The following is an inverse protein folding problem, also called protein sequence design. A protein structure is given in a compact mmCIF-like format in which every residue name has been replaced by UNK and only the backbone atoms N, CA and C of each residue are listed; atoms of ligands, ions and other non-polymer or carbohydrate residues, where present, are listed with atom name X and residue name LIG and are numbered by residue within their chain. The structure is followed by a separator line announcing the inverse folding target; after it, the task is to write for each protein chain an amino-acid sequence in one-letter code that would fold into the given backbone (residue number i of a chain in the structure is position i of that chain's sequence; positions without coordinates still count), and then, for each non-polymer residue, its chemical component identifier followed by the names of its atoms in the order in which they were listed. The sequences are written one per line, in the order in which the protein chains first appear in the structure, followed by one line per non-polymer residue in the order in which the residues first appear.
data_IF_666574196644
#
_entry.id   IF_666574196644
#
_cell.length_a   1.000
_cell.length_b   1.000
_cell.length_c   1.000
_cell.angle_alpha   90.00
_cell.angle_beta   90.00
_cell.angle_gamma   90.00
#
_symmetry.space_group_name_H-M   'P 1'
#
loop_
_entity.id
_entity.type
_entity.pdbx_description
1 polymer ?
#
# COMPACT_ATOMS: atom_id res chain seq x y z
N UNK A 1 6.90 16.36 -77.34
CA UNK A 1 6.58 14.93 -76.87
C UNK A 1 7.51 15.24 -75.77
N UNK A 2 6.53 15.00 -74.40
CA UNK A 2 7.19 15.27 -73.06
C UNK A 2 7.16 13.74 -72.61
N UNK A 3 8.22 13.75 -71.73
CA UNK A 3 8.22 11.99 -71.26
C UNK A 3 8.18 12.84 -69.65
N UNK A 4 7.17 12.75 -68.70
CA UNK A 4 7.20 13.13 -67.36
C UNK A 4 7.40 11.28 -66.59
N UNK A 5 8.81 11.73 -66.09
CA UNK A 5 9.06 10.48 -65.37
C UNK A 5 8.85 10.55 -63.65
N UNK A 6 8.29 9.01 -63.67
CA UNK A 6 7.34 9.26 -62.48
C UNK A 6 8.83 8.77 -61.10
N UNK A 7 9.05 9.34 -60.30
CA UNK A 7 9.43 8.97 -59.62
C UNK A 7 9.13 8.34 -58.14
N UNK A 8 8.55 6.96 -58.11
CA UNK A 8 8.74 5.75 -57.05
C UNK A 8 9.05 6.16 -55.91
N UNK A 9 8.61 6.47 -54.80
CA UNK A 9 9.40 6.91 -53.51
C UNK A 9 9.11 5.51 -52.99
N UNK A 10 9.98 4.53 -52.66
CA UNK A 10 9.85 3.54 -51.75
C UNK A 10 10.24 3.80 -50.12
N UNK A 11 8.90 3.36 -49.82
CA UNK A 11 8.62 3.49 -48.07
C UNK A 11 9.61 2.61 -47.55
N UNK A 12 10.53 2.33 -46.79
CA UNK A 12 11.49 1.50 -45.47
C UNK A 12 10.49 1.12 -45.06
N UNK A 13 10.10 -0.08 -44.23
CA UNK A 13 9.34 -0.33 -43.12
C UNK A 13 10.05 -0.47 -42.21
N UNK A 14 9.06 0.96 -41.03
CA UNK A 14 9.84 0.74 -39.50
C UNK A 14 10.49 -0.42 -38.93
N UNK A 15 11.49 -0.70 -38.76
CA UNK A 15 12.05 -1.44 -37.91
C UNK A 15 11.42 -1.23 -36.29
N UNK A 16 10.47 -1.87 -35.94
CA UNK A 16 9.89 -2.20 -34.72
C UNK A 16 11.33 -2.59 -33.79
N UNK A 17 11.56 -1.61 -32.56
CA UNK A 17 12.42 -2.46 -31.84
C UNK A 17 12.46 -3.75 -31.43
N UNK A 18 13.55 -5.45 -31.84
CA UNK A 18 13.24 -6.46 -31.43
C UNK A 18 12.97 -6.62 -29.69
N UNK A 19 11.78 -7.10 -29.35
CA UNK A 19 11.67 -7.31 -27.68
C UNK A 19 12.81 -8.04 -27.32
N UNK A 20 13.10 -6.98 -26.07
CA UNK A 20 14.18 -7.56 -25.21
C UNK A 20 13.67 -8.75 -25.00
N UNK A 21 14.63 -9.30 -24.70
CA UNK A 21 14.83 -11.46 -24.72
C UNK A 21 13.93 -10.94 -22.98
N UNK A 22 12.99 -11.24 -22.58
CA UNK A 22 12.37 -11.09 -21.44
C UNK A 22 13.11 -11.53 -19.78
N UNK A 23 13.78 -10.70 -19.55
CA UNK A 23 14.85 -10.89 -17.85
C UNK A 23 13.88 -12.32 -17.38
N UNK A 24 14.36 -13.72 -17.22
CA UNK A 24 14.13 -14.53 -16.60
C UNK A 24 13.63 -13.96 -15.16
N UNK A 25 12.43 -14.01 -14.47
CA UNK A 25 11.91 -13.85 -13.18
C UNK A 25 12.41 -14.40 -12.54
N UNK A 26 13.05 -14.20 -10.86
CA UNK A 26 13.64 -15.19 -10.27
C UNK A 26 12.77 -15.39 -9.29
N UNK A 27 11.73 -14.20 -8.53
CA UNK A 27 10.81 -14.54 -7.56
C UNK A 27 9.47 -15.10 -8.03
N UNK A 28 8.63 -15.56 -7.31
CA UNK A 28 7.59 -16.07 -7.51
C UNK A 28 6.98 -16.53 -6.22
N UNK A 29 5.99 -15.49 -5.59
CA UNK A 29 5.02 -15.88 -4.43
C UNK A 29 3.97 -16.84 -4.50
N UNK A 30 3.52 -17.24 -4.41
CA UNK A 30 2.17 -18.73 -4.24
C UNK A 30 1.82 -18.49 -2.78
N UNK A 31 0.52 -19.14 -2.84
CA UNK A 31 -0.10 -18.98 -1.51
C UNK A 31 -0.92 -20.54 -1.38
N UNK A 32 -0.40 -21.51 -0.09
CA UNK A 32 -1.00 -22.91 0.03
C UNK A 32 -1.54 -23.13 1.44
N UNK A 33 -2.79 -23.47 1.70
CA UNK A 33 -3.44 -22.71 2.44
C UNK A 33 -3.63 -21.88 3.04
N UNK A 34 -2.44 -21.14 4.32
CA UNK A 34 -2.80 -20.18 4.93
C UNK A 34 -1.14 -19.29 5.51
N UNK A 35 -0.91 -20.24 4.26
CA UNK A 35 0.36 -19.54 4.20
C UNK A 35 1.44 -18.97 2.96
N UNK A 36 2.14 -17.94 2.69
CA UNK A 36 2.91 -17.37 1.48
C UNK A 36 3.91 -18.50 1.01
N UNK A 37 4.25 -18.66 -0.14
CA UNK A 37 5.56 -19.65 -0.50
C UNK A 37 6.40 -18.36 -1.09
N UNK A 38 8.05 -18.30 -1.09
CA UNK A 38 8.37 -17.84 -2.33
C UNK A 38 9.30 -18.47 -2.54
N UNK A 39 9.36 -18.83 -4.00
CA UNK A 39 9.95 -19.94 -5.27
C UNK A 39 9.23 -21.54 -4.36
N UNK A 40 8.44 -21.58 -3.89
CA UNK A 40 7.77 -22.99 -4.12
C UNK A 40 8.05 -23.54 -2.16
N UNK A 41 9.28 -22.86 -1.43
CA UNK A 41 9.32 -22.76 -0.09
C UNK A 41 8.57 -21.84 0.72
N UNK A 42 7.58 -22.58 1.96
CA UNK A 42 7.03 -21.49 2.79
C UNK A 42 8.27 -20.25 3.22
N UNK A 43 7.70 -19.40 3.38
CA UNK A 43 8.37 -18.15 4.02
C UNK A 43 9.00 -18.58 5.32
N UNK A 44 10.45 -18.09 5.94
CA UNK A 44 10.79 -18.34 7.25
C UNK A 44 10.10 -19.76 7.27
N UNK A 45 10.97 -20.72 6.67
CA UNK A 45 10.66 -22.14 6.93
C UNK A 45 11.50 -22.50 7.95
N UNK A 46 10.68 -23.57 8.51
CA UNK A 46 10.74 -24.28 9.78
C UNK A 46 10.73 -23.29 10.86
N UNK A 47 10.83 -22.09 11.51
CA UNK A 47 10.80 -21.05 12.13
C UNK A 47 9.45 -21.21 12.84
N UNK A 48 9.58 -20.89 14.29
CA UNK A 48 8.96 -20.64 15.42
C UNK A 48 9.72 -19.73 16.16
N UNK A 49 8.72 -18.94 16.87
CA UNK A 49 9.01 -17.93 18.03
C UNK A 49 8.26 -17.78 18.83
N UNK A 50 8.35 -18.15 20.42
CA UNK A 50 7.78 -18.25 21.67
C UNK A 50 6.91 -19.88 21.52
N UNK A 51 6.85 -20.19 20.70
CA UNK A 51 6.09 -21.48 20.79
C UNK A 51 5.31 -21.38 19.49
N UNK A 52 5.03 -20.29 18.82
CA UNK A 52 4.28 -19.74 17.57
C UNK A 52 4.85 -20.25 16.46
N UNK A 53 3.76 -20.69 15.13
CA UNK A 53 4.14 -20.79 14.09
C UNK A 53 4.57 -19.55 13.09
N UNK A 54 5.73 -19.25 12.69
CA UNK A 54 6.02 -17.99 11.91
C UNK A 54 6.86 -18.46 10.56
N UNK A 55 6.45 -19.81 9.99
CA UNK A 55 6.55 -20.23 8.73
C UNK A 55 5.51 -19.90 8.14
N UNK A 56 5.46 -19.74 6.97
CA UNK A 56 4.38 -19.11 6.05
C UNK A 56 3.97 -17.77 6.10
N UNK A 57 4.42 -16.81 7.23
CA UNK A 57 4.13 -15.51 7.56
C UNK A 57 4.42 -14.20 5.93
N UNK A 58 4.02 -13.38 6.10
CA UNK A 58 5.11 -12.07 4.98
C UNK A 58 5.15 -10.64 5.92
N UNK A 59 6.41 -10.82 7.10
CA UNK A 59 6.26 -9.70 7.92
C UNK A 59 6.71 -8.21 6.36
N UNK A 60 6.08 -7.51 6.63
CA UNK A 60 6.15 -6.31 5.56
C UNK A 60 6.38 -4.57 5.79
N UNK A 61 6.57 -4.03 5.77
CA UNK A 61 6.31 -2.61 5.73
C UNK A 61 5.65 -1.52 4.64
N UNK A 62 4.71 -0.45 5.17
CA UNK A 62 4.15 -0.11 4.05
C UNK A 62 4.72 1.50 3.53
N UNK A 63 5.22 1.57 2.39
CA UNK A 63 5.96 2.42 1.62
C UNK A 63 5.22 2.91 0.87
N UNK A 64 4.15 3.70 0.96
CA UNK A 64 3.44 3.87 -0.70
C UNK A 64 3.98 4.97 -1.40
N UNK A 65 5.39 5.70 -1.19
CA UNK A 65 5.81 6.65 -1.74
C UNK A 65 6.69 6.31 -2.80
N UNK A 66 7.02 5.03 -2.65
CA UNK A 66 8.26 5.13 -3.87
C UNK A 66 8.78 5.02 -4.99
N UNK A 67 7.48 5.83 -5.81
CA UNK A 67 7.08 5.90 -7.23
C UNK A 67 6.61 7.20 -7.26
N UNK A 68 6.37 8.58 -6.03
CA UNK A 68 5.77 9.42 -5.84
C UNK A 68 6.60 10.53 -6.77
N UNK A 69 5.55 11.44 -7.30
CA UNK A 69 5.76 12.67 -8.09
C UNK A 69 4.69 13.40 -7.93
N UNK A 70 5.07 14.79 -8.28
CA UNK A 70 3.73 16.01 -8.27
C UNK A 70 3.91 16.96 -9.30
N UNK A 71 2.89 16.31 -10.19
CA UNK A 71 2.84 17.22 -11.46
C UNK A 71 2.56 18.59 -11.18
N UNK A 72 1.76 18.86 -10.29
CA UNK A 72 1.18 19.91 -10.12
C UNK A 72 1.82 21.53 -9.65
N UNK A 73 3.16 22.04 -10.36
CA UNK A 73 3.43 23.12 -10.09
C UNK A 73 3.62 23.95 -8.85
N UNK A 74 2.05 24.23 -8.67
CA UNK A 74 2.13 25.00 -7.20
C UNK A 74 1.78 24.13 -6.37
N UNK A 75 2.20 23.19 -5.82
CA UNK A 75 2.44 21.62 -4.95
C UNK A 75 4.13 21.27 -4.99
N UNK A 76 4.78 21.20 -6.26
CA UNK A 76 5.86 20.49 -6.35
C UNK A 76 7.00 20.99 -5.36
N UNK A 77 6.82 22.07 -4.93
CA UNK A 77 8.03 22.88 -4.16
C UNK A 77 8.05 22.59 -2.45
N UNK A 78 6.71 21.42 -2.17
CA UNK A 78 6.58 21.53 -0.69
C UNK A 78 7.57 20.03 -0.78
N UNK A 79 7.88 19.23 -2.30
CA UNK A 79 8.23 17.60 -1.31
C UNK A 79 9.85 18.14 -1.87
N UNK A 80 10.68 19.53 -1.44
CA UNK A 80 12.17 19.72 -1.55
C UNK A 80 12.72 18.88 -0.80
N UNK A 81 13.94 18.34 -0.99
CA UNK A 81 15.09 17.51 -0.35
C UNK A 81 15.79 18.59 0.15
N UNK A 82 15.71 18.42 1.77
CA UNK A 82 16.80 19.42 2.41
C UNK A 82 17.97 20.05 2.08
N UNK A 83 18.41 19.08 1.23
CA UNK A 83 19.76 19.20 0.73
C UNK A 83 20.07 20.35 -0.23
N UNK A 84 18.98 19.68 -1.19
CA UNK A 84 19.30 20.23 -2.44
C UNK A 84 18.35 21.16 -3.19
N UNK A 85 17.05 21.74 -2.32
CA UNK A 85 15.82 22.26 -2.29
C UNK A 85 15.41 22.13 -3.47
N UNK A 86 15.48 21.20 -4.01
CA UNK A 86 14.75 20.33 -5.37
C UNK A 86 13.98 19.50 -4.91
N UNK A 87 12.99 19.33 -5.55
CA UNK A 87 12.24 17.70 -5.29
C UNK A 87 12.75 16.76 -6.74
N UNK A 88 13.05 15.37 -6.36
CA UNK A 88 14.06 14.75 -7.38
C UNK A 88 12.74 13.22 -7.84
N UNK A 89 12.01 12.83 -8.12
CA UNK A 89 11.52 11.49 -8.05
C UNK A 89 12.21 10.34 -8.34
N UNK A 90 13.45 10.67 -9.46
CA UNK A 90 14.28 9.45 -9.26
C UNK A 90 15.26 9.24 -8.76
N UNK A 91 15.93 10.40 -7.75
CA UNK A 91 16.06 10.03 -6.03
C UNK A 91 15.49 9.54 -5.26
N UNK A 92 14.24 10.15 -5.19
CA UNK A 92 13.40 9.24 -4.17
C UNK A 92 13.29 7.39 -4.40
N UNK A 93 12.90 7.21 -5.62
CA UNK A 93 12.99 5.62 -6.00
C UNK A 93 14.33 5.25 -5.91
N UNK A 94 15.59 5.92 -6.06
CA UNK A 94 17.38 5.15 -6.10
C UNK A 94 17.31 4.94 -4.63
N UNK A 95 17.18 5.89 -3.84
CA UNK A 95 17.09 5.93 -2.26
C UNK A 95 16.32 4.86 -1.89
N UNK A 96 14.76 4.73 -2.63
CA UNK A 96 14.14 3.30 -2.03
C UNK A 96 14.71 2.00 -2.23
N UNK A 97 15.10 1.62 -3.57
CA UNK A 97 16.57 0.49 -3.83
C UNK A 97 17.38 0.59 -3.06
N UNK A 98 17.77 1.27 -2.74
CA UNK A 98 19.05 1.49 -2.05
C UNK A 98 18.81 0.70 -0.40
N UNK A 99 17.62 0.88 -0.13
CA UNK A 99 16.91 0.33 1.40
C UNK A 99 16.67 -0.92 1.65
N UNK A 100 16.14 -1.49 0.33
CA UNK A 100 15.80 -2.84 0.36
C UNK A 100 16.47 -3.58 0.78
N UNK A 101 17.82 -3.43 0.65
CA UNK A 101 18.46 -5.52 0.94
C UNK A 101 19.00 -4.68 2.34
N UNK A 102 18.69 -3.70 3.25
CA UNK A 102 18.58 -3.43 4.61
C UNK A 102 17.28 -4.13 5.31
N UNK A 103 16.05 -3.72 4.84
CA UNK A 103 14.81 -4.28 5.18
C UNK A 103 14.98 -6.21 5.00
N UNK A 104 15.51 -6.80 4.19
CA UNK A 104 15.48 -8.18 3.74
C UNK A 104 16.37 -8.79 4.56
N UNK A 105 17.37 -7.83 5.61
CA UNK A 105 18.27 -8.40 6.47
C UNK A 105 17.93 -8.92 7.74
N UNK A 106 16.81 -7.48 8.10
CA UNK A 106 16.08 -7.94 8.93
C UNK A 106 14.74 -8.89 8.89
N UNK A 107 15.00 -9.46 7.89
CA UNK A 107 13.48 -10.67 7.89
C UNK A 107 12.27 -9.85 7.09
N UNK A 108 12.22 -8.72 6.94
CA UNK A 108 11.18 -7.90 5.79
C UNK A 108 11.35 -8.56 4.91
N UNK A 109 9.66 -9.68 4.04
CA UNK A 109 9.74 -9.97 3.23
C UNK A 109 8.91 -9.83 1.66
N UNK A 110 8.17 -8.09 2.21
CA UNK A 110 7.58 -7.86 1.46
C UNK A 110 7.14 -5.91 1.86
N UNK A 111 6.51 -5.65 0.92
CA UNK A 111 6.44 -4.37 0.76
C UNK A 111 4.75 -3.66 0.51
N UNK A 112 4.36 -2.41 0.86
CA UNK A 112 3.54 -1.82 -0.08
C UNK A 112 3.80 -0.93 -0.83
N UNK A 113 3.20 -0.77 -2.24
CA UNK A 113 3.81 0.45 -2.93
C UNK A 113 2.73 0.84 -3.44
N UNK A 114 2.28 1.99 -3.62
CA UNK A 114 1.01 2.49 -4.61
C UNK A 114 1.21 3.22 -5.63
N UNK A 115 -0.03 2.69 -6.30
CA UNK A 115 -0.09 3.82 -8.25
C UNK A 115 -0.75 4.95 -7.86
N UNK A 116 -1.61 4.93 -6.87
CA UNK A 116 -2.22 6.64 -6.42
C UNK A 116 -1.46 6.69 -5.14
N UNK A 117 -0.46 7.69 -4.79
CA UNK A 117 0.60 7.52 -3.75
C UNK A 117 -0.03 7.57 -2.49
N UNK A 118 -1.15 7.95 -1.74
CA UNK A 118 -1.49 7.95 -0.59
C UNK A 118 -1.34 9.72 -0.86
N UNK A 119 -1.83 10.23 0.48
CA UNK A 119 -2.06 11.22 1.18
C UNK A 119 -0.83 11.78 2.15
N UNK A 120 0.39 12.01 1.64
CA UNK A 120 1.62 12.63 2.29
C UNK A 120 1.29 13.76 2.90
N UNK A 121 1.82 13.64 4.04
CA UNK A 121 1.67 14.47 4.89
C UNK A 121 2.30 15.78 5.06
N UNK A 122 1.47 17.20 5.43
CA UNK A 122 2.09 18.32 5.21
C UNK A 122 3.37 18.68 6.12
N UNK A 123 4.52 19.05 6.17
CA UNK A 123 4.86 20.07 7.13
C UNK A 123 4.57 21.38 7.29
N UNK A 124 3.61 21.10 8.67
CA UNK A 124 2.88 22.49 8.97
C UNK A 124 1.29 22.62 8.46
N UNK A 125 0.81 21.75 8.39
CA UNK A 125 -0.56 21.76 8.19
C UNK A 125 -1.74 20.55 8.59
N UNK A 126 -2.57 21.21 9.29
CA UNK A 126 -3.56 19.94 9.66
C UNK A 126 -4.22 19.52 8.69
N UNK A 127 -4.12 18.53 7.54
CA UNK A 127 -4.82 17.80 7.39
C UNK A 127 -5.88 17.01 7.52
N UNK A 128 -7.08 17.96 7.47
CA UNK A 128 -8.40 17.70 8.03
C UNK A 128 -8.62 16.12 7.15
N UNK A 129 -8.28 14.89 8.14
CA UNK A 129 -8.77 13.53 7.42
C UNK A 129 -7.77 12.25 7.98
N UNK A 130 -6.45 12.54 8.71
CA UNK A 130 -6.33 11.93 9.34
C UNK A 130 -6.51 11.45 10.64
N UNK A 131 -7.26 10.48 10.88
CA UNK A 131 -7.09 10.21 12.19
C UNK A 131 -5.94 10.50 13.32
N UNK A 132 -6.31 11.15 14.49
CA UNK A 132 -5.16 11.82 15.03
C UNK A 132 -4.52 10.48 16.10
N UNK A 133 -3.43 10.04 15.03
CA UNK A 133 -2.43 9.53 16.35
C UNK A 133 -2.05 10.60 17.44
N UNK A 134 -1.59 10.34 18.82
CA UNK A 134 -1.33 10.43 19.76
C UNK A 134 0.14 11.45 19.82
N UNK A 135 -0.32 12.61 19.68
CA UNK A 135 1.49 13.38 20.15
C UNK A 135 2.23 12.71 20.99
N UNK A 136 3.50 12.95 21.13
CA UNK A 136 4.34 12.59 22.37
C UNK A 136 4.39 13.64 23.23
N UNK A 137 3.91 13.24 24.67
CA UNK A 137 3.31 14.20 25.76
C UNK A 137 5.42 14.94 26.06
N UNK A 138 5.86 16.01 25.47
CA UNK A 138 6.81 16.83 25.85
C UNK A 138 5.85 17.73 27.46
N UNK A 139 7.42 17.26 28.33
CA UNK A 139 6.77 17.72 29.97
C UNK A 139 7.07 18.81 29.94
N UNK A 140 6.19 19.25 30.32
CA UNK A 140 6.31 20.86 31.49
C UNK A 140 5.19 21.82 31.53
N UNK A 141 4.70 21.60 32.53
CA UNK A 141 4.36 22.72 33.87
C UNK A 141 2.12 23.11 33.70
N UNK A 142 2.12 22.80 34.49
CA UNK A 142 1.22 23.00 35.96
C UNK A 142 0.09 24.53 35.16
N UNK A 143 -1.24 23.92 36.16
CA UNK A 143 -1.89 25.21 35.80
C UNK A 143 -3.49 24.83 35.69
N UNK A 144 -3.94 24.40 36.78
CA UNK A 144 -5.67 24.03 37.55
C UNK A 144 -6.73 24.67 36.13
N UNK A 145 -7.88 24.17 36.40
CA UNK A 145 -8.95 24.48 36.69
C UNK A 145 -10.09 23.85 36.06
N UNK A 146 -11.20 23.16 36.57
CA UNK A 146 -12.81 23.21 36.37
C UNK A 146 -13.34 23.00 35.00
N UNK A 147 -13.73 22.11 34.91
CA UNK A 147 -15.43 21.38 34.60
C UNK A 147 -16.03 22.55 33.74
N UNK A 148 -17.33 21.56 33.17
CA UNK A 148 -17.55 20.80 33.27
C UNK A 148 -18.31 19.33 32.29
N UNK A 149 -18.72 18.78 32.35
CA UNK A 149 -19.56 18.05 31.11
C UNK A 149 -20.25 18.09 30.47
N UNK A 150 -20.39 17.90 29.13
CA UNK A 150 -21.79 18.53 28.18
C UNK A 150 -22.02 17.30 27.22
N UNK A 151 -22.65 16.81 27.10
CA UNK A 151 -23.59 15.68 26.87
C UNK A 151 -23.54 15.95 25.06
N UNK A 152 -22.90 15.22 24.38
CA UNK A 152 -23.65 15.48 22.69
C UNK A 152 -23.67 14.44 22.19
N UNK A 153 -25.04 14.54 21.86
CA UNK A 153 -25.75 13.84 21.17
C UNK A 153 -25.34 13.71 19.03
N UNK A 154 -25.69 12.58 19.26
CA UNK A 154 -24.80 12.20 17.51
C UNK A 154 -25.51 13.24 16.39
N UNK A 155 -25.34 14.42 16.25
CA UNK A 155 -26.44 15.41 15.56
C UNK A 155 -25.44 15.42 13.91
N UNK A 156 -26.26 15.14 12.70
CA UNK A 156 -26.22 15.10 11.33
C UNK A 156 -25.66 16.03 10.76
N UNK A 157 -23.93 15.21 10.05
CA UNK A 157 -23.01 15.93 9.53
C UNK A 157 -23.83 17.37 8.17
N UNK A 158 -24.42 18.31 8.54
CA UNK A 158 -24.69 18.99 7.51
C UNK A 158 -23.28 19.34 6.20
N UNK A 159 -24.12 19.66 5.22
CA UNK A 159 -22.69 19.88 4.10
C UNK A 159 -22.23 21.41 4.93
N UNK A 160 -20.95 21.57 5.04
CA UNK A 160 -20.55 22.26 5.66
C UNK A 160 -19.27 22.91 3.94
N UNK A 161 -19.89 24.37 3.69
CA UNK A 161 -19.26 24.62 2.51
C UNK A 161 -17.80 24.31 2.80
N UNK A 162 -16.99 23.88 1.42
CA UNK A 162 -15.70 23.51 1.35
C UNK A 162 -15.13 25.36 1.21
N UNK A 163 -14.63 26.34 2.07
CA UNK A 163 -13.54 26.97 1.43
C UNK A 163 -12.32 26.88 0.69
N UNK A 164 -12.30 28.22 -0.11
CA UNK A 164 -11.55 27.69 -1.37
C UNK A 164 -10.17 26.40 -1.15
N UNK A 165 -10.37 25.74 -1.61
CA UNK A 165 -9.60 24.17 -1.42
C UNK A 165 -8.04 24.83 -2.27
N UNK A 166 -6.97 24.79 -1.62
CA UNK A 166 -5.56 25.31 -1.76
C UNK A 166 -5.17 23.84 -3.08
N UNK A 167 -4.31 24.43 -3.80
CA UNK A 167 -3.93 23.89 -5.27
C UNK A 167 -4.11 21.98 -4.58
N UNK A 168 -4.61 21.24 -5.42
CA UNK A 168 -4.53 20.18 -5.23
C UNK A 168 -3.26 19.11 -5.68
N UNK A 169 -2.56 18.64 -4.97
CA UNK A 169 -1.47 17.64 -5.89
C UNK A 169 -1.98 16.47 -7.08
N UNK A 170 -1.11 16.52 -7.96
CA UNK A 170 -1.15 15.71 -9.25
C UNK A 170 -0.35 14.29 -8.90
N UNK A 171 -0.50 13.27 -7.79
CA UNK A 171 0.58 12.64 -7.74
C UNK A 171 0.31 10.97 -7.87
N UNK A 172 -0.85 10.66 -8.85
CA UNK A 172 -1.41 9.47 -9.45
C UNK A 172 -0.81 8.69 -10.20
N UNK A 173 -0.33 7.48 -10.52
CA UNK A 173 0.07 6.56 -11.63
C UNK A 173 -0.70 6.78 -12.85
N UNK A 174 -2.00 6.75 -11.97
CA UNK A 174 -3.03 6.81 -13.13
C UNK A 174 -3.82 7.80 -13.07
N UNK A 175 -4.03 8.21 -14.69
CA UNK A 175 -4.26 9.75 -15.29
C UNK A 175 -5.90 9.37 -15.29
N UNK A 176 -6.56 10.76 -15.05
CA UNK A 176 -8.60 10.92 -14.92
C UNK A 176 -9.30 9.75 -16.21
N UNK A 177 -8.45 9.41 -17.41
CA UNK A 177 -8.84 8.18 -18.23
C UNK A 177 -8.80 7.15 -18.13
N UNK A 178 -7.72 6.70 -16.90
CA UNK A 178 -7.77 5.30 -16.25
C UNK A 178 -6.65 4.83 -16.91
N UNK A 179 -5.50 5.67 -17.70
CA UNK A 179 -4.35 4.94 -18.42
C UNK A 179 -2.89 5.26 -17.55
N UNK A 180 -2.12 4.59 -17.60
CA UNK A 180 -0.80 4.66 -16.63
C UNK A 180 0.15 5.43 -17.14
N UNK A 181 0.63 6.44 -16.33
CA UNK A 181 1.45 7.61 -16.75
C UNK A 181 2.93 6.86 -16.92
N UNK A 182 3.79 7.22 -17.93
CA UNK A 182 4.75 5.86 -18.39
C UNK A 182 6.20 6.42 -17.19
N UNK A 183 6.03 7.42 -16.91
CA UNK A 183 7.57 8.29 -15.31
C UNK A 183 7.49 7.35 -14.17
N UNK A 184 5.79 7.30 -14.41
CA UNK A 184 5.38 6.65 -12.38
C UNK A 184 5.79 4.71 -13.12
N UNK A 185 5.26 4.86 -14.27
CA UNK A 185 5.54 2.99 -14.28
C UNK A 185 6.80 2.46 -14.49
N UNK A 186 7.95 3.68 -15.10
CA UNK A 186 9.30 3.47 -15.33
C UNK A 186 10.10 3.69 -13.85
N UNK A 187 9.45 4.14 -13.02
CA UNK A 187 10.41 4.19 -11.41
C UNK A 187 9.48 2.62 -10.84
N UNK A 188 7.86 2.19 -10.47
CA UNK A 188 7.71 0.44 -10.72
C UNK A 188 8.38 0.11 -10.52
N UNK A 189 9.18 -0.02 -12.41
CA UNK A 189 9.65 -1.16 -12.96
C UNK A 189 10.97 -0.96 -12.33
N UNK A 190 11.41 -0.35 -11.72
CA UNK A 190 13.39 -0.89 -11.01
C UNK A 190 12.86 -0.73 -9.69
N UNK A 191 11.59 -0.68 -9.23
CA UNK A 191 11.52 -1.16 -8.12
C UNK A 191 11.22 -2.61 -7.79
N UNK A 192 10.83 -2.78 -8.92
CA UNK A 192 10.16 -3.90 -8.95
C UNK A 192 11.13 -5.39 -9.01
N UNK A 193 12.36 -4.72 -10.28
CA UNK A 193 13.12 -5.38 -10.96
C UNK A 193 13.91 -6.28 -9.31
N UNK A 194 14.10 -4.92 -8.67
CA UNK A 194 15.50 -4.98 -7.64
C UNK A 194 14.84 -5.91 -6.55
N UNK A 195 12.99 -6.01 -6.71
CA UNK A 195 12.42 -6.30 -5.57
C UNK A 195 12.65 -7.83 -5.88
N UNK A 196 12.78 -8.55 -7.34
CA UNK A 196 12.52 -10.28 -8.03
C UNK A 196 14.04 -10.20 -7.72
N UNK A 197 14.68 -9.46 -7.92
CA UNK A 197 16.29 -9.90 -8.16
C UNK A 197 16.49 -10.21 -6.25
N UNK A 198 16.39 -9.45 -5.34
CA UNK A 198 16.06 -9.49 -3.65
C UNK A 198 15.09 -10.92 -3.40
N UNK A 199 14.47 -11.11 -3.83
CA UNK A 199 13.66 -12.06 -3.16
C UNK A 199 12.18 -11.73 -2.64
N UNK A 200 12.14 -10.25 -2.60
CA UNK A 200 11.20 -9.52 -2.06
C UNK A 200 9.51 -9.80 -2.94
N UNK A 201 8.42 -9.68 -1.89
CA UNK A 201 7.18 -9.47 -2.64
C UNK A 201 6.87 -7.76 -2.28
N UNK A 202 6.03 -7.01 -3.43
CA UNK A 202 5.10 -6.54 -3.71
C UNK A 202 4.24 -6.44 -3.58
N UNK A 203 3.28 -5.66 -2.37
CA UNK A 203 1.85 -5.46 -2.40
C UNK A 203 1.36 -4.06 -3.23
N UNK A 204 1.34 -4.06 -4.51
CA UNK A 204 0.72 -2.88 -5.38
C UNK A 204 -0.81 -2.61 -5.36
N UNK A 205 -0.14 -1.39 -4.25
CA UNK A 205 -1.95 -0.90 -4.44
C UNK A 205 -2.13 -0.25 -5.81
N UNK A 206 -3.86 -0.09 -6.06
CA UNK A 206 -4.39 0.65 -7.00
C UNK A 206 -4.53 2.05 -6.98
N UNK A 207 -5.67 1.72 -5.92
CA UNK A 207 -6.57 3.02 -5.85
C UNK A 207 -6.32 3.78 -4.64
N UNK A 208 -6.39 4.70 -4.21
CA UNK A 208 -6.26 5.46 -2.84
C UNK A 208 -7.70 6.96 -3.05
N UNK A 209 -8.47 6.45 -1.43
CA UNK A 209 -9.55 7.14 -1.00
C UNK A 209 -8.74 8.65 -0.82
N UNK A 210 -10.02 9.65 -1.74
CA UNK A 210 -9.55 10.83 -1.51
C UNK A 210 -9.18 10.90 -3.10
N UNK A 211 -8.40 10.59 -3.94
CA UNK A 211 -8.01 10.81 -5.42
C UNK A 211 -9.03 10.32 -6.48
N UNK A 212 -9.75 9.21 -5.99
CA UNK A 212 -10.37 8.32 -6.81
C UNK A 212 -11.51 9.69 -8.17
N UNK A 213 -11.65 10.84 -7.06
CA UNK A 213 -12.28 11.96 -7.69
C UNK A 213 -12.08 12.74 -9.26
N UNK A 214 -10.42 11.91 -9.28
CA UNK A 214 -10.00 12.57 -10.10
C UNK A 214 -10.14 11.88 -11.57
N UNK A 215 -10.52 10.35 -11.49
CA UNK A 215 -10.87 9.68 -12.63
C UNK A 215 -12.56 9.87 -13.26
N UNK A 216 -12.31 10.17 -14.54
CA UNK A 216 -13.97 10.66 -15.15
C UNK A 216 -15.10 9.77 -14.93
N UNK A 217 -14.75 8.92 -14.26
CA UNK A 217 -16.04 7.80 -14.52
C UNK A 217 -15.57 6.74 -14.00
N UNK A 218 -16.58 5.68 -13.90
CA UNK A 218 -16.54 4.14 -13.66
C UNK A 218 -15.82 3.60 -14.61
N UNK A 219 -15.80 3.87 -15.82
CA UNK A 219 -15.11 3.09 -17.02
C UNK A 219 -13.65 3.49 -17.09
N UNK A 220 -13.19 4.88 -16.39
CA UNK A 220 -11.80 5.14 -16.07
C UNK A 220 -11.32 4.36 -14.96
N UNK A 221 -11.90 4.01 -14.06
CA UNK A 221 -11.69 3.02 -12.88
C UNK A 221 -11.16 1.79 -13.25
N UNK A 222 -12.11 0.99 -14.22
CA UNK A 222 -12.02 -0.19 -14.85
C UNK A 222 -10.99 -0.25 -15.56
N UNK A 223 -10.56 0.81 -16.50
CA UNK A 223 -9.17 0.93 -17.37
C UNK A 223 -7.88 0.69 -16.81
N UNK A 224 -8.23 1.63 -15.25
CA UNK A 224 -7.03 1.42 -14.48
C UNK A 224 -6.67 0.04 -14.47
N UNK A 225 -7.77 -0.33 -13.55
CA UNK A 225 -7.17 -2.23 -12.99
C UNK A 225 -6.76 -2.60 -14.37
N UNK A 226 -7.38 -3.08 -15.47
CA UNK A 226 -6.86 -3.56 -16.33
C UNK A 226 -5.76 -3.11 -16.97
N UNK A 227 -5.21 -1.58 -16.81
CA UNK A 227 -3.75 -1.68 -17.49
C UNK A 227 -2.95 -1.97 -16.64
N UNK A 228 -3.29 -1.41 -15.35
CA UNK A 228 -2.31 -1.66 -14.08
C UNK A 228 -1.46 -3.57 -13.69
N UNK A 229 -2.77 -4.51 -14.08
CA UNK A 229 -2.69 -5.79 -13.86
C UNK A 229 -2.68 -6.31 -14.78
N UNK A 230 -2.62 -5.50 -16.21
CA UNK A 230 -2.18 -6.23 -17.59
C UNK A 230 -0.73 -5.73 -18.04
N UNK A 231 0.02 -4.73 -17.08
CA UNK A 231 1.34 -4.16 -17.52
C UNK A 231 2.25 -4.76 -16.88
N UNK A 232 1.50 -4.98 -15.52
CA UNK A 232 2.36 -6.67 -14.59
C UNK A 232 2.48 -7.80 -14.93
N UNK A 233 1.18 -8.06 -15.86
CA UNK A 233 1.49 -9.85 -16.21
C UNK A 233 2.51 -9.82 -17.32
N UNK A 234 2.44 -8.79 -17.94
CA UNK A 234 3.10 -8.17 -19.75
C UNK A 234 4.83 -8.58 -19.03
N UNK A 235 4.97 -7.52 -18.10
CA UNK A 235 6.28 -7.70 -17.92
C UNK A 235 6.74 -8.73 -17.03
N UNK A 236 5.73 -9.80 -16.75
CA UNK A 236 5.99 -10.93 -16.26
C UNK A 236 6.37 -11.28 -14.95
N UNK A 237 6.30 -9.77 -13.71
CA UNK A 237 6.35 -9.85 -12.41
C UNK A 237 5.47 -11.26 -11.80
N UNK A 238 6.26 -12.09 -11.17
CA UNK A 238 5.40 -13.27 -10.42
C UNK A 238 5.78 -13.03 -9.09
N UNK A 239 6.20 -11.98 -7.88
CA UNK A 239 6.14 -11.81 -7.12
C UNK A 239 5.62 -10.14 -6.51
N UNK A 240 4.12 -10.06 -7.01
CA UNK A 240 3.16 -9.05 -6.77
C UNK A 240 2.07 -9.71 -6.55
N UNK A 241 1.45 -8.87 -5.03
CA UNK A 241 -0.08 -9.37 -4.73
C UNK A 241 -0.40 -7.79 -4.97
N UNK A 242 -1.73 -7.95 -5.39
CA UNK A 242 -2.98 -6.88 -5.88
C UNK A 242 -3.65 -6.41 -4.37
N UNK A 243 -3.39 -4.87 -3.99
CA UNK A 243 -4.50 -4.59 -3.32
C UNK A 243 -5.43 -3.64 -4.17
N UNK A 244 -6.35 -3.99 -4.27
CA UNK A 244 -7.26 -3.08 -5.64
C UNK A 244 -7.42 -1.59 -5.03
N UNK A 245 -7.71 -1.34 -3.81
CA UNK A 245 -7.60 0.01 -3.50
C UNK A 245 -7.24 -0.20 -1.48
N UNK A 246 -6.77 0.86 -1.44
CA UNK A 246 -6.71 1.18 0.22
C UNK A 246 -7.94 1.91 0.83
N UNK A 247 -8.31 0.84 1.92
CA UNK A 247 -9.46 1.63 2.65
C UNK A 247 -10.64 1.42 2.23
N UNK A 248 -10.93 0.42 1.30
CA UNK A 248 -12.36 0.56 0.30
C UNK A 248 -14.04 1.29 0.80
N UNK A 249 -14.03 1.29 2.59
CA UNK A 249 -14.60 1.47 3.16
C UNK A 249 -14.91 3.04 3.52
N UNK A 250 -13.45 3.38 3.16
CA UNK A 250 -13.31 5.53 3.39
C UNK A 250 -13.34 5.93 2.21
N UNK A 251 -13.84 7.16 2.49
CA UNK A 251 -14.33 8.71 1.48
C UNK A 251 -14.15 8.17 -0.19
N UNK A 252 -14.44 6.79 -1.10
CA UNK A 252 -14.59 6.69 -1.59
C UNK A 252 -15.72 7.71 -2.74
N UNK A 253 -15.90 8.09 -3.85
CA UNK A 253 -17.02 8.92 -4.64
C UNK A 253 -17.24 7.85 -5.68
N UNK A 254 -16.84 7.14 -6.91
CA UNK A 254 -17.30 6.05 -7.33
C UNK A 254 -17.54 4.79 -6.50
N UNK A 255 -18.63 4.20 -6.87
CA UNK A 255 -19.44 3.10 -5.69
C UNK A 255 -18.82 1.84 -6.21
N UNK A 256 -18.14 1.83 -7.53
CA UNK A 256 -17.27 0.25 -7.61
C UNK A 256 -15.91 0.17 -6.77
N UNK A 257 -15.93 1.18 -5.95
CA UNK A 257 -14.05 1.15 -5.08
C UNK A 257 -14.98 0.87 -4.04
N UNK A 258 -16.02 1.09 -3.54
CA UNK A 258 -17.08 0.81 -2.49
C UNK A 258 -17.26 -0.73 -1.90
N UNK A 259 -17.42 -0.87 -0.48
CA UNK A 259 -17.64 -2.49 0.09
C UNK A 259 -18.50 -3.00 -0.92
N UNK A 260 -19.19 -2.68 -1.03
CA UNK A 260 -20.43 -3.49 -1.91
C UNK A 260 -20.13 -3.89 -3.20
N UNK A 261 -19.32 -3.24 -3.78
CA UNK A 261 -18.97 -3.43 -4.84
C UNK A 261 -17.15 -3.72 -5.77
N UNK A 262 -16.71 -3.45 -4.57
CA UNK A 262 -15.23 -3.86 -4.56
C UNK A 262 -15.01 -5.14 -5.72
N UNK A 263 -15.97 -6.31 -5.08
CA UNK A 263 -15.70 -7.14 -5.31
C UNK A 263 -15.52 -7.38 -7.30
N UNK A 264 -16.16 -6.86 -8.00
CA UNK A 264 -16.54 -6.55 -9.22
C UNK A 264 -14.97 -6.39 -9.47
N UNK A 265 -14.04 -5.57 -9.02
CA UNK A 265 -12.90 -5.55 -9.47
C UNK A 265 -11.63 -6.65 -9.04
N UNK A 266 -12.16 -7.22 -7.95
CA UNK A 266 -11.07 -8.39 -7.67
C UNK A 266 -11.59 -9.44 -8.70
N UNK A 267 -12.80 -9.08 -9.25
CA UNK A 267 -13.04 -10.50 -10.10
C UNK A 267 -12.24 -10.51 -11.64
N UNK A 268 -12.33 -9.05 -11.54
CA UNK A 268 -11.48 -8.09 -13.05
C UNK A 268 -10.32 -8.54 -12.99
N UNK A 269 -9.57 -8.22 -11.62
CA UNK A 269 -7.96 -8.74 -11.72
C UNK A 269 -7.55 -10.15 -12.12
N UNK A 270 -8.78 -10.71 -11.26
CA UNK A 270 -8.78 -12.49 -11.68
C UNK A 270 -9.04 -13.29 -12.76
N UNK A 271 -9.62 -12.72 -13.36
CA UNK A 271 -9.93 -12.45 -15.16
C UNK A 271 -8.68 -12.24 -16.00
N UNK A 272 -7.63 -11.55 -15.55
CA UNK A 272 -6.66 -11.41 -16.47
C UNK A 272 -5.89 -12.09 -16.44
N UNK A 273 -5.16 -13.16 -17.25
CA UNK A 273 -4.22 -14.25 -17.57
C UNK A 273 -2.98 -13.78 -18.34
N UNK A 274 -2.33 -14.22 -17.76
CA UNK A 274 -0.94 -14.25 -19.21
C UNK A 274 -0.13 -15.88 -19.11
N UNK A 275 0.31 -16.37 -19.98
CA UNK A 275 0.96 -17.94 -19.65
C UNK A 275 0.09 -18.53 -19.13
N UNK A 276 -1.23 -18.82 -18.77
CA UNK A 276 -2.19 -19.52 -17.94
C UNK A 276 -1.68 -18.99 -16.03
N UNK A 277 -1.47 -17.52 -15.96
CA UNK A 277 -1.06 -16.99 -14.64
C UNK A 277 -2.30 -16.04 -14.29
N UNK A 278 -2.58 -15.77 -12.99
CA UNK A 278 -2.53 -14.34 -13.08
C UNK A 278 -2.18 -14.03 -11.32
N UNK A 279 -2.54 -12.93 -11.05
CA UNK A 279 -2.71 -12.07 -9.72
C UNK A 279 -2.96 -12.54 -8.80
N UNK A 280 -2.58 -12.25 -7.65
CA UNK A 280 -3.29 -13.10 -6.35
C UNK A 280 -3.82 -11.52 -5.83
N UNK A 281 -4.84 -11.43 -5.70
CA UNK A 281 -5.81 -9.86 -5.41
C UNK A 281 -6.43 -10.02 -3.59
N UNK A 282 -6.52 -9.00 -3.24
CA UNK A 282 -7.05 -8.43 -2.18
C UNK A 282 -7.51 -6.96 -2.62
N UNK A 283 -8.30 -6.45 -1.10
CA UNK A 283 -8.33 -4.91 -0.96
C UNK A 283 -8.40 -4.74 0.33
N UNK A 284 -8.10 -3.63 0.86
CA UNK A 284 -8.15 -3.20 2.35
C UNK A 284 -9.19 -2.67 2.84
N UNK A 285 -9.21 -2.21 4.18
CA UNK A 285 -10.50 -1.61 5.07
C UNK A 285 -9.56 -0.58 6.00
N UNK A 286 -10.18 0.02 6.65
CA UNK A 286 -9.93 1.21 7.21
C UNK A 286 -10.15 0.44 8.82
N UNK A 287 -9.08 0.82 9.44
CA UNK A 287 -8.29 0.05 10.82
C UNK A 287 -9.93 -0.45 11.65
N UNK A 288 -9.66 -0.75 12.68
CA UNK A 288 -10.53 -2.04 13.84
C UNK A 288 -12.01 -1.15 13.85
N UNK A 289 -11.71 0.39 14.10
CA UNK A 289 -12.83 1.05 14.40
C UNK A 289 -13.23 2.12 13.61
N UNK A 290 -12.95 1.92 12.05
CA UNK A 290 -13.53 2.56 10.93
C UNK A 290 -15.14 2.53 10.56
N UNK A 291 -15.85 3.22 10.23
CA UNK A 291 -17.39 3.32 10.06
C UNK A 291 -17.23 2.69 8.54
N UNK A 292 -18.92 2.61 8.59
CA UNK A 292 -19.10 1.78 7.27
C UNK A 292 -20.29 0.63 7.36
N UNK A 293 -20.43 -0.19 6.55
CA UNK A 293 -21.30 -1.43 6.45
C UNK A 293 -20.36 -2.49 6.92
N UNK A 294 -21.06 -3.14 7.90
CA UNK A 294 -20.18 -4.25 8.56
C UNK A 294 -21.06 -5.64 8.82
N UNK A 295 -20.37 -6.81 8.73
CA UNK A 295 -20.97 -8.14 9.05
C UNK A 295 -20.95 -8.69 9.93
N UNK A 296 -19.88 -8.07 10.68
CA UNK A 296 -19.56 -8.64 12.62
C UNK A 296 -19.22 -6.88 12.75
N UNK A 297 -19.14 -6.85 14.26
CA UNK A 297 -19.14 -5.48 15.12
C UNK A 297 -17.21 -5.34 15.40
N UNK A 298 -16.69 -6.51 15.32
CA UNK A 298 -15.04 -6.26 15.68
C UNK A 298 -14.78 -6.27 14.15
N UNK A 299 -14.97 -6.34 13.02
CA UNK A 299 -14.71 -6.17 11.86
C UNK A 299 -15.01 -5.61 10.80
N UNK A 300 -14.51 -4.37 10.26
CA UNK A 300 -14.82 -3.95 9.34
C UNK A 300 -14.94 -4.68 7.36
N UNK A 301 -14.13 -5.73 7.68
CA UNK A 301 -14.22 -6.59 6.43
C UNK A 301 -15.45 -6.98 6.45
N UNK A 302 -16.12 -7.46 4.89
CA UNK A 302 -17.36 -8.04 4.80
C UNK A 302 -17.25 -9.30 4.16
N UNK A 303 -17.95 -10.43 4.48
CA UNK A 303 -17.92 -11.53 4.07
C UNK A 303 -18.09 -11.54 2.93
N UNK A 304 -18.33 -11.04 1.70
CA UNK A 304 -18.38 -10.63 0.21
C UNK A 304 -16.70 -10.61 -0.29
N UNK A 305 -15.97 -9.41 0.53
CA UNK A 305 -14.95 -9.34 -0.01
C UNK A 305 -13.71 -10.67 0.62
N UNK A 306 -13.77 -10.80 1.97
CA UNK A 306 -13.29 -12.42 2.02
C UNK A 306 -13.49 -13.60 1.12
N UNK A 307 -14.93 -13.87 0.99
CA UNK A 307 -15.25 -15.21 0.00
C UNK A 307 -14.62 -14.37 -1.43
N UNK A 308 -14.47 -13.41 -2.04
CA UNK A 308 -13.43 -13.53 -3.21
C UNK A 308 -12.39 -13.23 -3.09
N UNK A 309 -11.65 -12.61 -2.20
CA UNK A 309 -10.19 -12.31 -2.17
C UNK A 309 -9.10 -14.06 -2.09
N UNK A 310 -7.83 -13.47 -2.63
CA UNK A 310 -6.93 -14.98 -2.55
C UNK A 310 -6.20 -14.62 -1.10
N UNK A 311 -5.94 -13.67 -0.20
CA UNK A 311 -5.47 -13.21 1.21
C UNK A 311 -6.33 -12.27 1.60
N UNK A 312 -6.29 -12.03 2.69
CA UNK A 312 -7.17 -11.08 3.73
C UNK A 312 -6.08 -9.83 3.79
N UNK A 313 -6.45 -8.65 3.85
CA UNK A 313 -5.69 -7.59 4.06
C UNK A 313 -6.46 -6.92 5.26
N UNK A 314 -6.07 -6.68 6.32
CA UNK A 314 -6.19 -5.88 7.55
C UNK A 314 -5.54 -4.52 7.63
N UNK A 315 -6.38 -3.16 8.41
CA UNK A 315 -5.34 -2.22 8.96
C UNK A 315 -5.72 -2.31 10.52
N UNK A 316 -4.29 -2.03 11.03
CA UNK A 316 -4.44 -2.10 12.33
C UNK A 316 -5.32 -0.49 12.97
N UNK A 317 -4.98 0.54 12.58
CA UNK A 317 -5.58 1.61 12.63
C UNK A 317 -6.81 1.86 13.62
N UNK A 318 -6.08 2.45 15.07
CA UNK A 318 -7.29 2.58 15.71
C UNK A 318 -6.30 2.77 16.90
N UNK A 319 -7.07 2.10 18.41
CA UNK A 319 -6.25 2.18 19.59
C UNK A 319 -5.52 1.22 19.43
N UNK A 320 -3.98 1.88 20.42
CA UNK A 320 -3.14 0.73 20.72
C UNK A 320 -3.54 -0.14 21.62
N UNK A 321 -3.85 -1.24 20.87
CA UNK A 321 -4.40 -1.98 22.28
C UNK A 321 -4.70 -3.86 21.03
N UNK A 322 -3.40 -3.92 21.70
CA UNK A 322 -3.03 -5.74 21.25
C UNK A 322 -4.71 -6.65 20.91
N UNK A 323 -5.25 -6.19 22.05
CA UNK A 323 -6.68 -6.91 22.22
C UNK A 323 -7.43 -7.19 21.43
N UNK A 324 -7.33 -5.76 20.60
CA UNK A 324 -8.57 -5.04 20.08
C UNK A 324 -7.93 -5.78 18.48
N UNK A 325 -6.83 -5.74 17.55
CA UNK A 325 -6.30 -6.54 16.68
C UNK A 325 -6.80 -7.85 16.76
N UNK A 326 -6.81 -8.62 17.92
CA UNK A 326 -6.65 -10.27 18.41
C UNK A 326 -8.10 -10.50 17.86
N UNK A 327 -9.14 -9.31 18.21
CA UNK A 327 -10.70 -9.76 18.10
C UNK A 327 -11.08 -9.60 16.54
N UNK A 328 -10.40 -8.21 16.22
CA UNK A 328 -10.78 -8.23 14.42
C UNK A 328 -10.32 -9.45 13.95
N UNK A 329 -9.12 -10.11 13.58
CA UNK A 329 -8.93 -11.12 13.52
C UNK A 329 -9.80 -12.78 13.68
N UNK A 330 -9.97 -12.74 14.81
CA UNK A 330 -10.70 -13.74 15.16
C UNK A 330 -12.49 -13.20 14.82
N UNK A 331 -13.16 -12.23 14.32
CA UNK A 331 -13.65 -12.07 13.76
C UNK A 331 -13.84 -11.95 11.95
N UNK A 332 -12.68 -11.59 11.71
CA UNK A 332 -12.80 -11.58 10.24
C UNK A 332 -12.78 -12.77 10.05
N UNK A 333 -11.89 -14.33 10.45
CA UNK A 333 -12.04 -15.98 10.38
C UNK A 333 -13.31 -16.11 10.64
N UNK A 334 -14.17 -15.46 11.10
CA UNK A 334 -15.63 -16.22 11.28
C UNK A 334 -16.24 -15.84 10.41
N UNK A 335 -16.06 -14.99 9.21
CA UNK A 335 -17.18 -14.14 8.43
C UNK A 335 -17.78 -15.54 7.55
N UNK A 336 -18.81 -15.32 7.39
CA UNK A 336 -19.17 -16.27 5.90
C UNK A 336 -18.28 -16.26 4.64
N UNK A 337 -17.77 -17.83 4.40
CA UNK A 337 -17.10 -17.50 3.60
C UNK A 337 -15.90 -17.52 3.52
N UNK A 338 -15.46 -17.24 4.75
CA UNK A 338 -13.99 -17.48 5.12
C UNK A 338 -13.25 -18.57 4.73
N UNK A 339 -11.87 -18.99 4.36
CA UNK A 339 -11.29 -20.54 4.17
C UNK A 339 -10.39 -20.41 4.83
N UNK A 340 -9.29 -21.09 4.99
CA UNK A 340 -7.57 -21.19 5.03
C UNK A 340 -7.09 -20.35 4.20
N UNK A 341 -7.04 -19.18 4.60
CA UNK A 341 -6.26 -18.38 3.74
C UNK A 341 -5.22 -17.65 4.61
N UNK A 342 -4.03 -16.68 4.24
CA UNK A 342 -3.08 -15.83 4.42
C UNK A 342 -3.80 -14.46 5.11
N UNK A 343 -4.06 -13.74 6.41
CA UNK A 343 -4.13 -12.63 6.76
C UNK A 343 -3.06 -11.89 6.96
N UNK A 344 -3.02 -10.98 6.55
CA UNK A 344 -1.96 -9.47 6.24
C UNK A 344 -2.47 -8.75 7.06
N UNK A 345 -1.79 -7.65 8.05
CA UNK A 345 -1.85 -6.16 8.83
C UNK A 345 -0.77 -5.79 7.46
N UNK A 346 -1.31 -4.71 6.54
CA UNK A 346 -0.01 -3.94 5.56
C UNK A 346 -0.43 -2.79 5.74
N UNK A 347 -1.09 -2.07 7.02
CA UNK A 347 -0.83 -0.74 7.32
C UNK A 347 -1.42 -0.98 9.06
N UNK A 348 0.01 -0.61 9.73
CA UNK A 348 -0.65 -0.38 11.12
C UNK A 348 0.35 0.71 12.13
N UNK A 349 -0.35 1.94 13.07
CA UNK A 349 1.03 3.15 13.30
C UNK A 349 0.70 2.35 14.73
N UNK A 350 0.82 1.31 15.08
CA UNK A 350 0.60 1.23 16.58
C UNK A 350 1.84 0.26 16.61
N UNK A 351 3.38 1.36 17.55
CA UNK A 351 4.53 0.76 17.70
C UNK A 351 5.46 1.12 19.18
N UNK A 352 4.45 0.38 19.49
CA UNK A 352 5.38 0.28 21.41
C UNK A 352 6.10 -1.42 21.14
N UNK A 353 6.70 -1.23 20.23
CA UNK A 353 7.52 -2.20 20.07
C UNK A 353 8.41 -3.07 21.31
N UNK A 354 8.69 -2.28 22.13
CA UNK A 354 9.84 -2.49 23.58
C UNK A 354 8.29 -2.86 24.36
N UNK A 355 7.36 -2.83 24.47
CA UNK A 355 5.97 -3.61 25.11
C UNK A 355 6.31 -4.89 25.04
N UNK A 356 5.43 -5.56 26.24
CA UNK A 356 5.81 -7.38 25.73
C UNK A 356 4.97 -7.51 25.09
N UNK A 357 3.82 -7.13 25.11
CA UNK A 357 2.47 -6.94 24.45
C UNK A 357 2.54 -5.87 23.80
N UNK A 358 2.15 -6.10 21.97
CA UNK A 358 2.17 -4.98 21.15
C UNK A 358 1.65 -5.38 20.01
N UNK A 359 0.51 -4.76 18.75
CA UNK A 359 0.27 -5.29 17.54
C UNK A 359 1.04 -6.17 17.00
N UNK A 360 2.26 -6.28 16.79
CA UNK A 360 3.09 -7.15 16.32
C UNK A 360 2.98 -8.87 16.72
N UNK A 361 3.11 -8.51 18.38
CA UNK A 361 3.40 -9.92 18.37
C UNK A 361 1.75 -10.24 18.98
N UNK A 362 0.52 -9.36 18.86
CA UNK A 362 -0.57 -10.17 19.04
C UNK A 362 -0.70 -10.92 17.53
N UNK A 363 -0.47 -10.13 16.65
CA UNK A 363 -1.12 -10.63 15.24
C UNK A 363 -0.28 -11.69 14.79
N UNK A 364 1.00 -11.76 15.44
CA UNK A 364 2.11 -13.53 15.48
C UNK A 364 1.74 -14.43 16.05
N UNK A 365 1.08 -13.88 17.43
CA UNK A 365 0.28 -15.43 17.86
C UNK A 365 -0.95 -16.04 17.60
N UNK A 366 -2.12 -14.84 16.71
CA UNK A 366 -2.79 -15.23 15.50
C UNK A 366 -2.41 -16.09 14.27
N UNK A 367 -1.27 -15.90 14.63
CA UNK A 367 -0.60 -16.42 12.97
C UNK A 367 -1.16 -15.42 11.52
N UNK A 368 -0.75 -14.34 12.29
CA UNK A 368 -1.27 -13.29 10.98
C UNK A 368 0.06 -12.33 10.66
N UNK A 369 0.61 -12.34 9.48
CA UNK A 369 1.75 -11.07 8.90
C UNK A 369 1.33 -9.90 9.64
N UNK A 370 2.34 -9.05 9.96
CA UNK A 370 2.54 -7.93 10.25
C UNK A 370 3.01 -6.90 9.08
N UNK A 371 2.52 -5.91 9.47
CA UNK A 371 3.28 -4.44 8.50
C UNK A 371 3.25 -3.25 9.44
N UNK A 372 4.83 -2.70 9.08
CA UNK A 372 5.06 -1.61 9.84
C UNK A 372 4.33 -0.14 8.80
N UNK A 373 3.62 0.42 9.42
CA UNK A 373 3.42 1.99 9.00
C UNK A 373 3.50 2.95 9.86
N UNK A 374 4.43 3.91 9.28
CA UNK A 374 4.89 5.23 10.01
C UNK A 374 4.39 6.62 8.94
N UNK A 375 3.25 7.45 9.42
CA UNK A 375 3.19 8.67 8.23
C UNK A 375 4.34 9.03 8.10
N UNK A 376 4.90 9.69 9.74
CA UNK A 376 5.96 10.44 9.63
C UNK A 376 5.70 12.06 8.85
N UNK A 377 6.62 13.03 9.44
CA UNK A 377 6.42 14.12 8.95
C UNK A 377 7.31 14.20 7.52
N UNK A 378 7.32 15.23 6.52
CA UNK A 378 7.87 15.97 5.74
C UNK A 378 9.43 16.07 6.09
N UNK A 379 10.47 16.43 5.24
CA UNK A 379 11.71 16.89 5.68
C UNK A 379 12.59 15.89 5.61
N UNK A 380 12.71 14.59 5.20
CA UNK A 380 13.41 13.87 5.04
C UNK A 380 13.97 12.70 6.39
N UNK A 381 12.95 13.20 7.11
CA UNK A 381 13.75 13.11 8.63
C UNK A 381 13.30 11.67 9.23
N UNK A 382 11.71 11.14 9.24
CA UNK A 382 11.04 9.90 9.51
C UNK A 382 10.16 9.63 9.25
N UNK A 383 9.76 8.32 9.27
CA UNK A 383 8.35 7.81 8.48
C UNK A 383 8.82 6.91 7.58
N UNK A 384 8.01 6.91 6.64
CA UNK A 384 7.70 6.45 5.74
C UNK A 384 6.74 6.51 4.65
N UNK A 385 5.80 7.53 4.24
CA UNK A 385 4.96 8.60 3.66
C UNK A 385 4.83 9.81 3.17
N UNK A 386 5.76 10.98 3.95
CA UNK A 386 5.68 12.00 3.75
C UNK A 386 6.91 12.47 2.78
N UNK A 387 7.13 12.70 1.50
CA UNK A 387 7.88 12.73 0.98
C UNK A 387 8.63 14.19 1.02
N UNK A 388 10.43 14.29 1.04
CA UNK A 388 11.17 13.09 0.75
C UNK A 388 11.27 12.28 1.70
N UNK A 389 11.15 11.00 1.39
CA UNK A 389 11.23 9.97 2.15
C UNK A 389 12.54 9.71 2.39
N UNK A 390 13.22 9.48 4.08
CA UNK A 390 14.23 8.52 4.11
C UNK A 390 13.87 7.22 4.67
N UNK A 391 14.29 6.14 3.27
CA UNK A 391 14.06 5.26 3.12
C UNK A 391 14.71 4.16 4.13
N UNK A 392 15.87 4.72 5.03
CA UNK A 392 16.55 3.56 5.35
C UNK A 392 16.55 3.58 7.09
N UNK A 393 16.86 2.53 7.61
CA UNK A 393 16.44 2.28 9.30
C UNK A 393 16.61 3.66 10.17
N UNK A 394 16.37 4.72 10.27
CA UNK A 394 17.13 6.14 10.75
C UNK A 394 16.56 6.38 12.05
N UNK A 395 15.42 6.00 12.14
CA UNK A 395 14.61 6.45 13.56
C UNK A 395 14.31 5.63 14.78
N UNK A 396 14.33 5.76 15.97
CA UNK A 396 13.84 4.71 16.90
C UNK A 396 12.91 3.17 16.61
N UNK A 397 11.92 4.35 16.14
CA UNK A 397 10.62 3.27 15.83
C UNK A 397 11.03 2.30 14.97
N UNK A 398 11.54 2.95 13.35
CA UNK A 398 12.38 2.01 12.89
C UNK A 398 13.06 1.32 13.13
N UNK A 399 14.12 1.24 14.24
CA UNK A 399 15.13 0.24 14.48
C UNK A 399 14.17 -0.46 15.15
N UNK A 400 13.55 -0.25 16.21
CA UNK A 400 12.82 -1.14 17.31
C UNK A 400 12.17 -1.80 16.32
N UNK A 401 11.49 -1.51 15.25
CA UNK A 401 10.55 -2.43 14.21
C UNK A 401 11.72 -3.27 13.59
N UNK A 402 12.62 -2.68 12.93
CA UNK A 402 13.51 -3.91 12.45
C UNK A 402 13.77 -5.05 13.24
N UNK A 403 14.38 -4.45 14.52
CA UNK A 403 15.14 -5.72 15.06
C UNK A 403 13.70 -6.77 15.41
N UNK A 404 12.60 -5.80 16.30
CA UNK A 404 11.72 -7.11 16.68
C UNK A 404 11.71 -7.96 15.32
N UNK A 405 11.27 -7.29 14.23
CA UNK A 405 11.40 -8.66 13.18
C UNK A 405 12.15 -9.37 12.85
N UNK A 406 13.44 -8.96 12.99
CA UNK A 406 14.83 -10.35 13.15
C UNK A 406 14.82 -10.88 14.02
N UNK A 407 14.07 -10.49 15.34
CA UNK A 407 14.16 -11.27 16.57
C UNK A 407 13.13 -12.79 15.86
N UNK A 408 11.87 -12.37 15.47
CA UNK A 408 10.76 -13.19 15.48
C UNK A 408 11.19 -14.30 14.38
N UNK A 409 11.66 -13.70 13.07
CA UNK A 409 11.56 -13.90 11.82
C UNK A 409 12.97 -15.00 11.95
N UNK A 410 14.18 -14.79 12.68
CA UNK A 410 15.33 -15.41 13.05
C UNK A 410 15.97 -15.62 12.11
N UNK A 411 16.72 -14.24 11.59
CA UNK A 411 17.27 -13.57 10.22
C UNK A 411 18.34 -13.23 10.89
#
# INVERSE_FOLDING_TARGET
MDRRTFLTTAALPALYPLRGVAQSRRTEVTIRGDAFHINGRPTYARRSFDGKRIEGLLMNVRVVQGIFDDLNPETASRWVYPDTKRWDPDRNTNEFIAAMPEWMRHGVLAFTINLQGGSPGFAGGRGRGGLAGAAPADAGRGGTTGAPEGNVTPGARGAGGRGPAGPQLENSAIDADGNLRPAYMARLQRILDKADELGLVAIVGYFYFGQDQRLKDEAAVHRGVLNATNWILDHGYRNVLVEVNNECNVSYDHDILKPARVTELIRLVQGQTRSGRRLLVSTSFGGTTSGGQRDHPDTPITSAVVKQSDFVLIHGNGPNDPALIKRCIAATRSLPGYRPMPVVVNEDPNFNFSEPSNHLLASVEEYVSWGYYEQGQSNYRDGFQSPPVNWTVNTDNKRQFFELVKKVTGV
#
